data_IF_566510308460
#
_entry.id   IF_566510308460
#
_cell.length_a   1.000
_cell.length_b   1.000
_cell.length_c   1.000
_cell.angle_alpha   90.00
_cell.angle_beta   90.00
_cell.angle_gamma   90.00
#
_symmetry.space_group_name_H-M   'P 1'
#
loop_
_entity.id
_entity.type
_entity.pdbx_description
1 polymer ?
#
# COMPACT_ATOMS: atom_id res chain seq x y z
N UNK A 1 -7.81 -1.57 -17.77
CA UNK A 1 -6.80 -1.03 -16.38
C UNK A 1 -5.37 0.04 -17.57
N UNK A 2 -5.17 0.62 -16.40
CA UNK A 2 -3.97 1.09 -17.23
C UNK A 2 -2.34 0.81 -16.54
N UNK A 3 -1.53 0.90 -17.77
CA UNK A 3 -0.26 0.27 -17.44
C UNK A 3 0.72 1.45 -17.48
N UNK A 4 1.50 1.41 -16.77
CA UNK A 4 2.23 2.41 -16.89
C UNK A 4 3.94 1.90 -16.40
N UNK A 5 4.94 2.06 -17.57
CA UNK A 5 6.27 1.59 -17.49
C UNK A 5 7.41 2.68 -17.13
N UNK A 6 8.03 2.05 -16.49
CA UNK A 6 9.78 2.77 -16.14
C UNK A 6 10.77 1.90 -16.15
N UNK A 7 11.89 2.27 -16.33
CA UNK A 7 13.28 2.21 -16.13
C UNK A 7 14.02 1.80 -14.51
N UNK A 8 14.54 1.14 -14.00
CA UNK A 8 15.20 1.31 -12.85
C UNK A 8 16.62 0.83 -13.25
N UNK A 9 17.73 1.52 -12.85
CA UNK A 9 18.91 0.85 -13.36
C UNK A 9 19.47 0.17 -12.39
N UNK A 10 19.99 -1.17 -13.42
CA UNK A 10 20.35 -2.46 -12.85
C UNK A 10 21.38 -2.39 -11.62
N UNK A 11 22.46 -1.31 -11.13
CA UNK A 11 22.95 -0.76 -10.05
C UNK A 11 21.91 -0.88 -8.48
N UNK A 12 20.98 -0.82 -9.36
CA UNK A 12 19.70 -0.73 -7.97
C UNK A 12 19.42 -1.87 -7.50
N UNK A 13 18.95 -3.02 -8.64
CA UNK A 13 18.88 -3.90 -8.37
C UNK A 13 20.08 -4.87 -7.85
N UNK A 14 21.45 -4.79 -7.77
CA UNK A 14 22.69 -5.37 -7.27
C UNK A 14 22.87 -4.68 -5.84
N UNK A 15 22.64 -3.74 -5.44
CA UNK A 15 23.09 -3.01 -4.10
C UNK A 15 21.54 -3.17 -3.40
N UNK A 16 20.52 -3.52 -3.93
CA UNK A 16 19.01 -3.96 -2.70
C UNK A 16 19.59 -5.14 -3.19
N UNK A 17 20.17 -6.35 -4.00
CA UNK A 17 19.70 -7.70 -3.87
C UNK A 17 18.83 -8.20 -4.33
N UNK A 18 17.87 -7.24 -5.05
CA UNK A 18 16.60 -7.51 -5.35
C UNK A 18 16.90 -8.32 -7.02
N UNK A 19 15.71 -9.27 -6.88
CA UNK A 19 15.51 -9.75 -8.31
C UNK A 19 14.67 -8.71 -8.73
N UNK A 20 14.21 -8.76 -10.42
CA UNK A 20 12.84 -8.34 -11.24
C UNK A 20 12.04 -8.74 -10.53
N UNK A 21 11.39 -9.89 -10.32
CA UNK A 21 10.04 -9.82 -9.51
C UNK A 21 10.38 -9.18 -8.31
N UNK A 22 10.99 -9.19 -7.08
CA UNK A 22 11.11 -8.26 -6.01
C UNK A 22 10.60 -7.20 -6.32
N UNK A 23 11.60 -6.29 -7.01
CA UNK A 23 11.67 -5.20 -7.28
C UNK A 23 10.03 -4.32 -8.04
N UNK A 24 9.80 -5.55 -8.83
CA UNK A 24 8.24 -5.36 -9.24
C UNK A 24 7.34 -5.64 -8.43
N UNK A 25 7.44 -6.09 -6.86
CA UNK A 25 6.41 -6.14 -6.50
C UNK A 25 6.72 -5.00 -5.35
N UNK A 26 8.19 -4.47 -4.63
CA UNK A 26 8.08 -3.72 -4.05
C UNK A 26 7.69 -2.12 -4.89
N UNK A 27 7.75 -1.95 -6.25
CA UNK A 27 6.98 -1.03 -6.52
C UNK A 27 5.31 -0.81 -6.39
N UNK A 28 5.15 -1.95 -7.36
CA UNK A 28 3.80 -2.35 -6.71
C UNK A 28 3.09 -2.10 -5.45
N UNK A 29 3.54 -2.64 -4.02
CA UNK A 29 3.59 -2.32 -2.90
C UNK A 29 3.32 -0.78 -2.53
N UNK A 30 4.72 0.02 -3.07
CA UNK A 30 5.14 1.32 -2.58
C UNK A 30 4.05 2.48 -3.12
N UNK A 31 3.50 1.82 -4.96
CA UNK A 31 2.26 2.70 -5.69
C UNK A 31 1.57 2.67 -4.77
N UNK A 32 1.16 1.57 -4.03
CA UNK A 32 -0.58 1.21 -3.59
C UNK A 32 -0.76 1.90 -2.30
N UNK A 33 0.78 2.51 -1.58
CA UNK A 33 0.66 3.05 0.03
C UNK A 33 0.43 4.14 -0.46
N UNK A 34 1.34 4.66 -1.50
CA UNK A 34 1.39 6.19 -1.71
C UNK A 34 -0.17 6.52 -2.22
N UNK A 35 -0.91 5.60 -2.85
CA UNK A 35 -2.17 5.96 -3.18
C UNK A 35 -3.11 5.93 -1.83
N UNK A 36 -2.59 5.24 -1.25
CA UNK A 36 -3.52 4.34 0.14
C UNK A 36 -4.14 6.01 1.40
N UNK A 37 -2.53 5.80 1.44
CA UNK A 37 -2.04 7.30 2.31
C UNK A 37 -2.18 8.54 1.54
N UNK A 38 -2.31 9.12 0.66
CA UNK A 38 -2.38 10.35 0.21
C UNK A 38 -3.21 10.74 -0.64
N UNK A 39 -3.90 9.67 -1.25
CA UNK A 39 -4.84 10.06 -1.79
C UNK A 39 -6.54 9.27 -1.71
N UNK A 40 -6.19 8.66 -0.14
CA UNK A 40 -7.26 7.91 0.18
C UNK A 40 -8.07 7.32 -0.52
N UNK A 41 -7.44 6.61 -1.70
CA UNK A 41 -7.98 5.58 -2.32
C UNK A 41 -8.30 4.05 -1.67
N UNK A 42 -9.41 3.73 -2.25
CA UNK A 42 -9.81 2.53 -1.12
C UNK A 42 -8.94 1.40 -0.86
N UNK A 43 -9.19 0.79 -0.31
CA UNK A 43 -8.40 -0.68 0.57
C UNK A 43 -8.66 -1.68 -1.13
N UNK A 44 -9.38 -1.96 -1.17
CA UNK A 44 -9.76 -2.51 -2.32
C UNK A 44 -9.08 -2.84 -3.67
N UNK A 45 -8.79 -1.18 -3.75
CA UNK A 45 -7.76 -0.70 -5.06
C UNK A 45 -6.74 -1.03 -4.74
N UNK A 46 -6.09 -0.96 -4.05
CA UNK A 46 -4.76 -0.85 -3.46
C UNK A 46 -4.49 -1.89 -3.06
N UNK A 47 -5.11 -2.83 -2.56
CA UNK A 47 -4.90 -4.58 -2.48
C UNK A 47 -4.64 -4.94 -4.26
N UNK A 48 -5.49 -4.17 -4.92
CA UNK A 48 -4.98 -5.00 -6.45
C UNK A 48 -3.90 -4.11 -6.95
N UNK A 49 -3.81 -3.20 -6.51
CA UNK A 49 -2.02 -2.43 -7.13
C UNK A 49 -0.88 -3.26 -6.85
N UNK A 50 -0.72 -3.68 -5.18
CA UNK A 50 -0.11 -4.76 -4.39
C UNK A 50 0.07 -5.90 -4.81
N UNK A 51 -1.11 -6.32 -5.55
CA UNK A 51 -1.14 -7.83 -6.29
C UNK A 51 -1.35 -8.51 -4.98
N UNK A 52 -2.48 -8.25 -4.10
CA UNK A 52 -2.11 -8.83 -2.51
C UNK A 52 -3.97 -8.81 -2.20
N UNK A 53 -4.53 -9.37 -1.73
CA UNK A 53 -5.99 -10.28 -0.97
C UNK A 53 -5.62 -8.72 0.23
N UNK A 54 -7.09 -8.64 0.34
CA UNK A 54 -7.58 -7.28 0.89
C UNK A 54 -6.84 -7.38 2.60
N UNK A 55 -7.20 -8.83 3.04
CA UNK A 55 -6.39 -9.54 4.05
C UNK A 55 -4.47 -8.86 4.24
N UNK A 56 -4.00 -9.64 3.43
CA UNK A 56 -2.74 -9.38 3.25
C UNK A 56 -2.14 -8.05 3.05
N UNK A 57 -3.32 -7.08 2.59
CA UNK A 57 -2.82 -5.60 2.67
C UNK A 57 -3.01 -5.36 3.64
N UNK A 58 -4.00 -4.95 3.81
CA UNK A 58 -4.31 -4.66 5.66
C UNK A 58 -2.77 -5.01 6.77
N UNK A 59 -2.50 -6.19 6.44
CA UNK A 59 -1.40 -6.69 7.28
C UNK A 59 -0.01 -6.32 6.97
N UNK A 60 0.17 -5.84 5.67
CA UNK A 60 1.10 -4.95 5.18
C UNK A 60 1.33 -3.42 5.53
N UNK A 61 -0.20 -3.04 5.58
CA UNK A 61 -0.28 -1.31 6.37
C UNK A 61 0.06 -1.90 7.63
N UNK A 62 -0.11 -2.24 8.43
CA UNK A 62 0.36 -2.68 10.46
C UNK A 62 1.75 -3.05 9.88
N UNK A 63 2.33 -3.81 9.35
CA UNK A 63 3.77 -3.77 9.26
C UNK A 63 4.89 -2.56 8.92
N UNK A 64 4.11 -1.81 8.15
CA UNK A 64 4.26 0.04 7.68
C UNK A 64 3.86 0.93 8.37
N UNK A 65 3.19 0.65 9.85
CA UNK A 65 2.62 1.27 10.69
C UNK A 65 1.57 2.28 10.41
N UNK A 66 1.32 1.98 8.69
CA UNK A 66 -0.46 3.06 8.80
C UNK A 66 -1.55 2.49 9.62
N UNK A 67 -2.45 3.03 9.98
CA UNK A 67 -3.36 2.46 10.26
C UNK A 67 -4.70 2.14 9.06
N UNK A 68 -5.49 1.29 9.22
CA UNK A 68 -6.48 1.10 8.38
C UNK A 68 -7.93 1.80 8.79
N UNK A 69 -7.46 2.27 9.59
CA UNK A 69 -8.62 3.38 10.01
C UNK A 69 -8.27 5.14 9.73
N UNK A 70 -8.65 5.18 8.64
CA UNK A 70 -8.46 6.58 8.16
C UNK A 70 -9.88 7.76 8.82
N UNK A 71 -9.44 7.78 10.01
CA UNK A 71 -9.94 8.74 11.05
C UNK A 71 -9.42 9.90 10.61
N UNK A 72 -10.94 10.95 10.29
CA UNK A 72 -10.24 12.49 9.55
C UNK A 72 -9.58 12.88 11.54
N UNK A 73 -10.39 12.57 12.44
CA UNK A 73 -10.22 12.92 13.68
C UNK A 73 -10.27 12.24 14.56
N UNK A 74 -9.86 12.12 15.86
CA UNK A 74 -10.22 11.41 16.90
C UNK A 74 -11.37 11.33 17.69
N UNK A 75 -12.23 11.84 17.41
CA UNK A 75 -13.62 12.47 17.72
C UNK A 75 -14.86 11.23 16.35
N UNK A 76 -14.27 11.04 15.28
CA UNK A 76 -14.97 10.25 14.20
C UNK A 76 -14.46 8.74 14.73
N UNK A 77 -13.47 8.08 15.47
CA UNK A 77 -12.89 6.82 16.03
C UNK A 77 -13.95 6.94 17.09
N UNK A 78 -13.66 7.83 17.97
CA UNK A 78 -14.82 7.54 19.40
C UNK A 78 -16.04 7.52 18.99
N UNK A 79 -16.76 8.17 18.11
CA UNK A 79 -18.26 8.08 17.71
C UNK A 79 -18.43 6.59 16.86
N UNK A 80 -17.76 6.10 16.18
CA UNK A 80 -17.84 4.44 15.43
C UNK A 80 -17.27 3.31 16.34
N UNK A 81 -16.40 3.67 17.41
CA UNK A 81 -16.70 2.57 18.71
C UNK A 81 -17.77 2.54 19.78
N UNK A 82 -18.77 3.50 19.74
CA UNK A 82 -19.79 3.75 20.47
C UNK A 82 -20.98 3.26 19.86
N UNK A 83 -20.42 3.10 18.55
CA UNK A 83 -21.92 2.38 17.71
C UNK A 83 -22.04 1.31 17.48
N UNK A 84 -20.84 0.32 17.88
CA UNK A 84 -21.26 -1.02 17.84
C UNK A 84 -21.19 -1.58 18.73
#
# INVERSE_FOLDING_TARGET
MCEIAFSIPNEVLYDTKMSKQDTLAFAKRAVALCYYTQSKVSLGYCAQIADMSKEEFIRYLGANGISIFQYDDEQEFIEEMNNA
#
